data_IF_813449472931
#
_entry.id   IF_813449472931
#
_cell.length_a   1.000
_cell.length_b   1.000
_cell.length_c   1.000
_cell.angle_alpha   90.00
_cell.angle_beta   90.00
_cell.angle_gamma   90.00
#
_symmetry.space_group_name_H-M   'P 1'
#
loop_
_entity.id
_entity.type
_entity.pdbx_description
1 polymer ?
#
# COMPACT_ATOMS: atom_id res chain seq x y z
N UNK A 1 1.18 -11.77 3.79
CA UNK A 1 2.24 -11.41 2.68
C UNK A 1 2.91 -10.02 2.64
N UNK A 2 1.91 -9.15 2.61
CA UNK A 2 2.32 -7.81 2.22
C UNK A 2 2.09 -7.22 3.61
N UNK A 3 1.01 -7.11 5.07
CA UNK A 3 1.83 -6.72 6.23
C UNK A 3 2.78 -7.15 6.66
N UNK A 4 3.15 -8.26 6.60
CA UNK A 4 4.59 -9.09 6.92
C UNK A 4 5.39 -8.09 6.34
N UNK A 5 5.98 -7.83 5.29
CA UNK A 5 6.87 -6.93 4.51
C UNK A 5 7.30 -5.98 4.80
N UNK A 6 5.47 -5.25 5.36
CA UNK A 6 5.87 -3.59 6.10
C UNK A 6 6.47 -4.37 7.27
N UNK A 7 6.36 -5.06 8.05
CA UNK A 7 6.76 -4.95 9.33
C UNK A 7 8.25 -5.31 9.32
N UNK A 8 8.95 -6.17 8.53
CA UNK A 8 10.33 -6.57 8.06
C UNK A 8 10.62 -4.90 7.35
N UNK A 9 10.32 -4.10 6.80
CA UNK A 9 10.52 -2.45 6.36
C UNK A 9 10.75 -1.81 7.45
N UNK A 10 9.42 -1.89 8.93
CA UNK A 10 9.99 -1.31 10.15
C UNK A 10 10.64 -1.58 10.79
N UNK A 11 11.28 -2.55 10.94
CA UNK A 11 12.44 -3.35 11.57
C UNK A 11 13.70 -3.45 11.21
N UNK A 12 14.07 -3.31 9.66
CA UNK A 12 15.51 -3.24 9.09
C UNK A 12 16.00 -1.94 9.66
N UNK A 13 15.99 -1.12 9.83
CA UNK A 13 16.78 -0.17 10.83
C UNK A 13 17.05 -0.41 12.45
N UNK A 14 16.41 -1.65 12.94
CA UNK A 14 16.37 -1.52 14.50
C UNK A 14 17.61 -2.36 14.68
N UNK A 15 18.46 -1.43 15.73
CA UNK A 15 19.77 -1.51 15.75
C UNK A 15 19.63 -2.71 17.59
N UNK A 16 18.93 -2.44 18.29
CA UNK A 16 18.44 -2.96 19.44
C UNK A 16 16.88 -3.20 19.34
N UNK A 17 16.71 -4.23 20.46
CA UNK A 17 15.64 -4.80 20.44
C UNK A 17 14.58 -5.23 19.39
N UNK A 18 15.29 -5.52 18.20
CA UNK A 18 14.71 -6.26 17.10
C UNK A 18 13.54 -6.97 17.33
N UNK A 19 13.84 -7.90 18.18
CA UNK A 19 12.92 -9.41 18.14
C UNK A 19 11.99 -8.83 18.71
N UNK A 20 11.96 -8.14 20.31
CA UNK A 20 10.84 -7.47 21.15
C UNK A 20 9.98 -6.85 20.07
N UNK A 21 10.84 -5.84 19.08
CA UNK A 21 9.64 -4.98 18.51
C UNK A 21 9.03 -5.47 17.60
N UNK A 22 10.11 -6.68 16.52
CA UNK A 22 9.24 -7.69 15.80
C UNK A 22 7.64 -8.13 16.15
N UNK A 23 7.95 -9.17 17.55
CA UNK A 23 6.82 -9.51 18.48
C UNK A 23 5.71 -8.78 18.38
N UNK A 24 6.23 -7.20 19.37
CA UNK A 24 5.14 -6.44 19.21
C UNK A 24 4.07 -5.97 17.70
N UNK A 25 5.14 -5.65 16.65
CA UNK A 25 4.47 -5.74 15.46
C UNK A 25 3.83 -6.59 14.60
N UNK A 26 3.95 -7.63 15.36
CA UNK A 26 2.93 -9.38 15.43
C UNK A 26 1.72 -9.24 15.71
N UNK A 27 1.42 -8.88 16.74
CA UNK A 27 0.21 -8.62 17.87
C UNK A 27 -1.12 -8.24 16.31
N UNK A 28 -2.36 -8.73 16.82
CA UNK A 28 -3.22 -8.73 15.66
C UNK A 28 -3.66 -7.19 16.29
N UNK A 29 -3.26 -6.22 17.28
CA UNK A 29 -3.97 -4.73 17.40
C UNK A 29 -2.85 -4.25 16.30
N UNK A 30 -1.58 -4.59 16.64
CA UNK A 30 -0.91 -4.22 15.68
C UNK A 30 -1.07 -4.34 13.69
N UNK A 31 -0.87 -5.46 13.77
CA UNK A 31 -1.10 -5.83 12.62
C UNK A 31 -2.70 -5.30 11.85
N UNK A 32 -3.87 -5.14 12.36
CA UNK A 32 -4.45 -4.16 11.97
C UNK A 32 -4.48 -2.87 11.84
N UNK A 33 -3.57 -1.98 12.84
CA UNK A 33 -2.99 -0.87 12.72
C UNK A 33 -2.30 -0.80 11.52
N UNK A 34 -1.74 -1.77 11.18
CA UNK A 34 -0.67 -1.60 10.20
C UNK A 34 -1.04 -1.93 8.73
N UNK A 35 -2.09 -2.43 8.21
CA UNK A 35 -2.86 -2.53 7.52
C UNK A 35 -3.83 -1.39 6.96
N UNK A 36 -4.47 -0.88 8.35
CA UNK A 36 -5.07 0.34 7.64
C UNK A 36 -3.88 1.81 7.08
N UNK A 37 -2.92 1.69 7.75
CA UNK A 37 -1.75 2.85 7.18
C UNK A 37 -1.41 2.42 5.62
N UNK A 38 -1.47 1.23 5.21
CA UNK A 38 -1.03 0.37 4.24
C UNK A 38 -2.43 1.31 3.12
N UNK A 39 -3.97 1.09 3.56
CA UNK A 39 -4.74 0.99 2.82
C UNK A 39 -4.62 2.66 2.34
N UNK A 40 -4.73 3.54 3.59
CA UNK A 40 -4.19 4.84 3.35
C UNK A 40 -2.96 5.26 2.12
N UNK A 41 -1.96 4.58 2.23
CA UNK A 41 -0.70 5.36 1.46
C UNK A 41 -1.31 4.44 0.13
N UNK A 42 -1.97 3.36 0.15
CA UNK A 42 -2.03 3.29 -1.17
C UNK A 42 -3.71 3.84 -1.98
N UNK A 43 -4.35 4.29 -1.38
CA UNK A 43 -5.71 5.58 -1.25
C UNK A 43 -4.45 6.59 -2.28
N UNK A 44 -3.60 7.54 -1.74
CA UNK A 44 -2.86 8.54 -1.57
C UNK A 44 -1.94 7.88 -2.96
N UNK A 45 -1.40 6.86 -2.76
CA UNK A 45 -1.00 6.86 -4.53
C UNK A 45 -1.82 6.22 -6.00
N UNK A 46 -3.21 5.84 -5.27
CA UNK A 46 -3.71 6.31 -6.15
C UNK A 46 -4.16 7.90 -6.99
N UNK A 47 -4.56 8.51 -5.63
CA UNK A 47 -5.05 9.75 -6.17
C UNK A 47 -3.88 10.50 -6.78
N UNK A 48 -2.73 10.50 -6.56
CA UNK A 48 -1.82 10.99 -7.13
C UNK A 48 -1.15 10.26 -8.57
N UNK A 49 -1.66 9.26 -8.94
CA UNK A 49 -1.63 8.88 -10.29
C UNK A 49 -2.57 9.27 -11.38
N UNK A 50 -3.87 9.20 -10.52
CA UNK A 50 -5.21 9.97 -11.16
C UNK A 50 -4.65 11.55 -11.62
N UNK A 51 -4.18 11.96 -10.57
CA UNK A 51 -3.58 13.80 -11.45
C UNK A 51 -2.89 13.97 -11.82
N UNK A 52 -1.98 12.65 -11.90
CA UNK A 52 -0.78 13.16 -12.95
C UNK A 52 -1.32 12.75 -13.97
N UNK A 53 -2.40 12.44 -14.57
CA UNK A 53 -2.54 12.00 -15.59
C UNK A 53 -2.21 10.77 -16.31
N UNK A 54 -1.59 9.67 -15.44
CA UNK A 54 -1.31 8.66 -15.81
C UNK A 54 -2.49 7.73 -17.17
N UNK A 55 -1.76 7.60 -17.98
CA UNK A 55 -2.86 7.12 -19.13
C UNK A 55 -3.08 5.75 -18.70
N UNK A 56 -4.22 5.70 -17.55
CA UNK A 56 -5.49 4.78 -17.68
C UNK A 56 -5.48 4.18 -19.42
N UNK A 57 -4.99 3.46 -19.83
CA UNK A 57 -5.52 2.60 -21.11
C UNK A 57 -6.45 2.17 -21.09
N UNK A 58 -7.71 3.54 -20.85
CA UNK A 58 -9.24 3.40 -21.37
C UNK A 58 -9.15 2.95 -22.82
N UNK A 59 -9.20 1.75 -23.07
CA UNK A 59 -9.24 1.24 -24.36
C UNK A 59 -10.30 1.74 -24.86
N UNK A 60 -10.81 2.84 -25.63
CA UNK A 60 -11.71 3.58 -26.60
C UNK A 60 -12.16 2.74 -27.08
N UNK A 61 -13.36 2.19 -26.58
CA UNK A 61 -14.67 1.58 -26.64
C UNK A 61 -15.14 2.97 -27.79
N UNK A 62 -14.04 2.71 -28.95
CA UNK A 62 -14.79 3.68 -30.02
C UNK A 62 -16.44 3.04 -30.56
N UNK A 63 -17.43 3.53 -29.85
CA UNK A 63 -18.24 3.57 -30.56
C UNK A 63 -18.58 4.42 -31.78
N UNK A 64 -18.75 3.50 -32.89
CA UNK A 64 -18.83 4.26 -34.07
C UNK A 64 -20.44 4.49 -33.81
N UNK A 65 -20.55 5.49 -34.21
CA UNK A 65 -21.40 6.53 -34.78
C UNK A 65 -20.75 6.36 -36.32
N UNK A 66 -21.73 5.63 -36.65
CA UNK A 66 -21.31 6.10 -38.47
C UNK A 66 -23.13 5.41 -38.93
N UNK A 67 -23.12 6.58 -39.27
CA UNK A 67 -24.66 6.82 -40.37
C UNK A 67 -25.66 5.93 -40.35
#
# INVERSE_FOLDING_TARGET
>A
AEISAEIENMTKSATENKDELNKFLNTPQARKSIEQVLITRKTIQRLVEIAKGSNMNIKKTQKEEQK
#
